data_IF_907864269329
#
_entry.id   IF_907864269329
#
_cell.length_a   1.000
_cell.length_b   1.000
_cell.length_c   1.000
_cell.angle_alpha   90.00
_cell.angle_beta   90.00
_cell.angle_gamma   90.00
#
_symmetry.space_group_name_H-M   'P 1'
#
loop_
_entity.id
_entity.type
_entity.pdbx_description
1 polymer ?
#
# COMPACT_ATOMS: atom_id res chain seq x y z
N UNK A 1 -10.00 -6.62 -25.41
CA UNK A 1 -10.13 -5.14 -26.01
C UNK A 1 -9.57 -4.52 -26.86
N UNK A 2 -9.82 -3.92 -27.92
CA UNK A 2 -8.76 -3.31 -29.25
C UNK A 2 -8.84 -1.98 -28.70
N UNK A 3 -7.48 -1.00 -28.46
CA UNK A 3 -7.08 -0.11 -28.04
C UNK A 3 -7.16 0.74 -27.20
N UNK A 4 -6.60 -0.17 -25.96
CA UNK A 4 -6.21 0.24 -24.52
C UNK A 4 -5.79 1.77 -24.64
N UNK A 5 -4.09 1.68 -25.12
CA UNK A 5 -3.66 3.34 -24.99
C UNK A 5 -4.17 4.16 -25.49
N UNK A 6 -5.50 4.46 -26.22
CA UNK A 6 -6.21 5.30 -26.72
C UNK A 6 -7.02 5.56 -25.36
N UNK A 7 -7.94 4.91 -24.01
CA UNK A 7 -8.97 5.20 -23.14
C UNK A 7 -7.50 6.10 -22.36
N UNK A 8 -6.46 5.91 -22.28
CA UNK A 8 -5.24 6.37 -21.27
C UNK A 8 -4.84 7.73 -21.72
N UNK A 9 -5.46 7.81 -23.32
CA UNK A 9 -5.14 9.43 -23.63
C UNK A 9 -6.15 10.56 -23.42
N UNK A 10 -5.34 11.44 -22.80
CA UNK A 10 -6.32 13.21 -23.20
C UNK A 10 -7.03 13.16 -23.30
N UNK A 11 -6.89 12.84 -24.60
CA UNK A 11 -7.31 13.31 -26.51
C UNK A 11 -8.75 12.13 -26.04
N UNK A 12 -9.09 11.40 -25.94
CA UNK A 12 -10.11 10.52 -25.86
C UNK A 12 -11.44 10.92 -24.99
N UNK A 13 -11.90 11.35 -25.16
CA UNK A 13 -12.61 11.95 -23.87
C UNK A 13 -14.07 10.92 -23.12
N UNK A 14 -13.70 9.39 -23.58
CA UNK A 14 -14.41 8.16 -23.10
C UNK A 14 -13.98 7.97 -21.90
N UNK A 15 -15.00 8.63 -20.71
CA UNK A 15 -14.99 8.77 -19.55
C UNK A 15 -15.49 7.26 -18.96
N UNK A 16 -16.78 6.93 -19.33
CA UNK A 16 -17.83 5.72 -18.56
C UNK A 16 -17.59 4.41 -19.51
N UNK A 17 -17.84 3.48 -19.03
CA UNK A 17 -17.38 2.41 -19.71
C UNK A 17 -18.31 1.29 -18.95
N UNK A 18 -19.75 1.34 -20.03
CA UNK A 18 -20.60 0.11 -19.52
C UNK A 18 -20.29 -1.09 -20.42
N UNK A 19 -20.21 -2.08 -19.43
CA UNK A 19 -19.71 -3.34 -20.18
C UNK A 19 -20.67 -4.50 -19.02
N UNK A 20 -21.56 -5.48 -19.98
CA UNK A 20 -21.67 -6.96 -19.52
C UNK A 20 -20.91 -7.55 -18.93
N UNK A 21 -19.35 -7.20 -19.33
CA UNK A 21 -18.25 -8.21 -18.89
C UNK A 21 -17.31 -7.14 -18.14
N UNK A 22 -17.17 -5.85 -17.51
CA UNK A 22 -16.39 -5.24 -17.67
C UNK A 22 -15.19 -5.79 -16.13
N UNK A 23 -14.31 -5.97 -16.52
CA UNK A 23 -13.29 -6.76 -15.59
C UNK A 23 -13.18 -8.43 -15.83
N UNK A 24 -13.92 -8.39 -17.01
CA UNK A 24 -13.66 -10.30 -17.45
C UNK A 24 -12.17 -10.49 -18.33
N UNK A 25 -11.50 -11.86 -18.85
CA UNK A 25 -10.44 -11.75 -19.53
C UNK A 25 -10.75 -10.41 -20.72
N UNK A 26 -9.41 -9.82 -20.94
CA UNK A 26 -9.01 -9.07 -22.02
C UNK A 26 -9.05 -7.75 -21.46
N UNK A 27 -9.63 -7.65 -20.39
CA UNK A 27 -10.08 -6.10 -19.58
C UNK A 27 -9.01 -5.69 -18.34
N UNK A 28 -7.67 -4.61 -18.81
CA UNK A 28 -6.58 -4.28 -18.01
C UNK A 28 -6.42 -3.05 -18.71
N UNK A 29 -6.97 -2.23 -17.70
CA UNK A 29 -6.58 -0.58 -17.72
C UNK A 29 -6.00 -0.28 -16.00
N UNK A 30 -5.19 0.21 -16.17
CA UNK A 30 -4.74 0.44 -14.55
C UNK A 30 -5.63 1.59 -14.06
N UNK A 31 -6.09 2.34 -15.17
CA UNK A 31 -6.40 3.53 -14.50
C UNK A 31 -7.74 3.99 -14.45
N UNK A 32 -8.72 2.86 -13.71
CA UNK A 32 -9.62 2.94 -13.12
C UNK A 32 -10.14 2.74 -11.82
N UNK A 33 -10.87 3.88 -11.25
CA UNK A 33 -10.82 4.67 -10.42
C UNK A 33 -12.30 4.25 -9.53
N UNK A 34 -13.03 4.01 -10.52
CA UNK A 34 -14.65 3.54 -10.14
C UNK A 34 -15.44 2.52 -10.61
N UNK A 35 -15.69 1.63 -10.01
CA UNK A 35 -16.29 0.26 -10.19
C UNK A 35 -18.17 0.42 -9.43
N UNK A 36 -18.80 0.66 -10.33
CA UNK A 36 -20.23 0.38 -10.46
C UNK A 36 -20.79 -0.67 -10.45
N UNK A 37 -21.30 -1.98 -9.99
CA UNK A 37 -21.78 -3.65 -9.87
C UNK A 37 -23.40 -2.89 -9.82
N UNK A 38 -23.92 -3.04 -11.09
CA UNK A 38 -25.83 -2.65 -11.10
C UNK A 38 -25.97 -3.96 -10.94
N UNK A 39 -25.45 -5.32 -11.09
CA UNK A 39 -26.09 -6.60 -10.98
C UNK A 39 -25.98 -7.16 -9.39
N UNK A 40 -26.91 -8.00 -9.11
CA UNK A 40 -26.75 -9.03 -8.35
C UNK A 40 -25.93 -9.94 -8.60
N UNK A 41 -25.01 -10.28 -8.24
CA UNK A 41 -24.04 -11.22 -8.54
C UNK A 41 -23.44 -12.42 -7.23
N UNK A 42 -23.87 -13.47 -7.16
CA UNK A 42 -23.65 -14.86 -5.80
C UNK A 42 -22.46 -14.95 -5.89
N UNK A 43 -22.08 -15.14 -6.98
CA UNK A 43 -20.66 -15.23 -6.70
C UNK A 43 -19.35 -14.55 -6.62
N UNK A 44 -18.92 -14.55 -5.08
CA UNK A 44 -17.78 -14.08 -4.20
C UNK A 44 -16.49 -13.82 -5.19
N UNK A 45 -16.00 -15.17 -6.08
CA UNK A 45 -14.45 -15.08 -6.52
C UNK A 45 -14.53 -14.51 -7.86
N UNK A 46 -16.11 -14.01 -8.51
CA UNK A 46 -16.13 -13.48 -9.61
C UNK A 46 -15.76 -12.15 -8.74
N UNK A 47 -16.64 -11.14 -7.92
CA UNK A 47 -16.62 -10.00 -7.52
C UNK A 47 -15.32 -10.24 -7.03
N UNK A 48 -14.45 -10.89 -6.38
CA UNK A 48 -12.79 -10.74 -5.98
C UNK A 48 -11.92 -10.47 -7.04
N UNK A 49 -12.20 -11.13 -8.18
CA UNK A 49 -11.44 -10.49 -9.32
C UNK A 49 -11.85 -9.33 -10.22
N UNK A 50 -13.22 -8.78 -9.80
CA UNK A 50 -13.43 -7.79 -10.45
C UNK A 50 -12.68 -6.70 -9.79
N UNK A 51 -12.74 -6.19 -8.27
CA UNK A 51 -11.97 -5.53 -7.51
C UNK A 51 -10.47 -5.55 -7.89
N UNK A 52 -10.06 -6.75 -7.67
CA UNK A 52 -8.28 -7.17 -7.56
C UNK A 52 -7.92 -6.26 -8.73
N UNK A 53 -8.72 -6.03 -10.43
CA UNK A 53 -8.69 -5.40 -10.95
C UNK A 53 -8.53 -3.99 -11.52
N UNK A 54 -9.56 -3.31 -10.08
CA UNK A 54 -9.46 -2.05 -10.15
C UNK A 54 -8.07 -1.92 -8.96
N UNK A 55 -7.81 -2.42 -8.26
CA UNK A 55 -6.44 -2.47 -7.22
C UNK A 55 -4.93 -2.17 -7.97
N UNK A 56 -5.35 -2.08 -9.08
CA UNK A 56 -4.01 -1.76 -9.47
C UNK A 56 -3.23 -0.26 -9.53
N UNK A 57 -2.19 -0.31 -9.68
CA UNK A 57 -1.71 1.23 -9.83
C UNK A 57 -1.60 1.80 -10.88
N UNK A 58 -2.25 2.72 -10.96
CA UNK A 58 -2.59 3.70 -12.11
C UNK A 58 -1.31 4.03 -12.96
N UNK A 59 -1.27 4.81 -13.96
CA UNK A 59 -0.24 5.20 -14.60
C UNK A 59 -0.14 6.46 -14.93
N UNK A 60 0.72 7.38 -15.61
CA UNK A 60 1.09 8.24 -15.90
C UNK A 60 0.62 8.77 -17.61
N UNK A 61 0.69 9.77 -17.84
CA UNK A 61 0.70 10.09 -19.44
C UNK A 61 1.88 9.67 -20.13
N UNK A 62 2.94 8.98 -19.62
CA UNK A 62 4.09 8.37 -20.07
C UNK A 62 4.21 7.24 -19.59
N UNK A 63 3.16 6.44 -19.33
CA UNK A 63 2.78 4.87 -19.35
C UNK A 63 3.43 4.73 -17.97
N UNK A 64 4.74 5.91 -16.60
CA UNK A 64 5.43 5.19 -15.59
C UNK A 64 4.01 4.70 -14.82
N UNK A 65 4.15 3.80 -14.09
CA UNK A 65 3.43 3.31 -12.43
C UNK A 65 3.36 4.33 -11.53
N UNK A 66 2.47 4.86 -10.43
CA UNK A 66 2.51 6.13 -9.75
C UNK A 66 2.61 5.32 -8.89
N UNK A 67 3.69 4.29 -8.05
CA UNK A 67 4.38 4.12 -6.74
C UNK A 67 4.95 4.87 -6.32
N UNK A 68 5.88 4.32 -4.81
CA UNK A 68 6.02 5.10 -3.75
C UNK A 68 7.74 5.62 -4.14
N UNK A 69 8.31 4.99 -5.30
CA UNK A 69 9.41 5.50 -6.04
C UNK A 69 9.25 7.30 -6.85
N UNK A 70 7.97 7.93 -6.84
CA UNK A 70 7.37 8.50 -7.95
C UNK A 70 7.57 10.11 -6.36
N UNK A 71 8.31 10.88 -6.85
CA UNK A 71 8.05 11.70 -5.82
C UNK A 71 7.66 13.01 -5.69
N UNK A 72 7.17 13.29 -4.56
CA UNK A 72 5.91 14.62 -4.72
C UNK A 72 4.17 13.90 -4.51
N UNK A 73 4.59 12.98 -4.70
CA UNK A 73 3.69 12.25 -4.39
C UNK A 73 2.43 11.17 -3.39
N UNK A 74 1.74 10.87 -3.20
CA UNK A 74 0.50 9.69 -2.15
C UNK A 74 0.50 8.62 -2.68
N UNK A 75 0.88 7.46 -2.73
CA UNK A 75 0.48 6.46 -3.65
C UNK A 75 -0.71 6.07 -2.86
N UNK A 76 -0.94 6.08 -1.81
CA UNK A 76 -2.18 5.75 -1.29
C UNK A 76 -3.38 6.93 -1.60
N UNK A 77 -3.24 8.23 -1.47
CA UNK A 77 -4.50 8.85 -2.17
C UNK A 77 -4.55 8.67 -3.57
N UNK A 78 -3.85 9.06 -4.41
CA UNK A 78 -3.66 8.48 -5.91
C UNK A 78 -4.53 7.43 -5.80
N UNK A 79 -4.07 6.06 -5.68
CA UNK A 79 -4.58 5.02 -6.14
C UNK A 79 -5.68 4.08 -4.86
N UNK A 80 -7.07 5.43 -5.19
CA UNK A 80 -8.10 4.69 -4.70
C UNK A 80 -9.42 4.59 -5.77
N UNK A 81 -9.65 3.16 -5.31
CA UNK A 81 -10.81 2.54 -5.98
C UNK A 81 -11.72 2.65 -5.16
N UNK A 82 -12.77 3.20 -5.87
CA UNK A 82 -14.21 3.39 -5.06
C UNK A 82 -15.21 2.34 -6.05
N UNK A 83 -15.77 1.86 -4.98
CA UNK A 83 -16.94 0.83 -5.25
C UNK A 83 -18.17 1.55 -4.95
N UNK A 84 -19.15 1.29 -6.09
CA UNK A 84 -20.14 2.00 -6.01
C UNK A 84 -21.19 0.61 -5.71
N UNK A 85 -21.69 0.10 -4.51
CA UNK A 85 -22.58 -1.18 -4.41
C UNK A 85 -23.82 -1.22 -3.66
N UNK A 86 -24.51 -2.19 -4.40
CA UNK A 86 -25.64 -2.61 -4.04
C UNK A 86 -25.60 -2.90 -2.84
N UNK A 87 -26.68 -3.16 -1.34
CA UNK A 87 -26.06 -3.58 -0.04
C UNK A 87 -25.79 -5.13 0.10
N UNK A 88 -25.49 -5.66 -0.99
CA UNK A 88 -25.33 -7.11 -0.81
C UNK A 88 -23.50 -7.38 -1.39
N UNK A 89 -22.91 -6.09 -2.11
CA UNK A 89 -21.86 -5.48 -2.18
C UNK A 89 -21.07 -5.32 -1.31
N UNK A 90 -21.25 -4.17 -0.77
CA UNK A 90 -20.86 -3.84 0.61
C UNK A 90 -20.47 -4.89 1.60
N UNK A 91 -21.12 -5.80 1.85
CA UNK A 91 -20.77 -6.79 2.66
C UNK A 91 -19.18 -7.44 2.40
N UNK A 92 -19.68 -7.58 1.14
CA UNK A 92 -18.29 -8.19 0.43
C UNK A 92 -16.88 -7.47 0.39
N UNK A 93 -17.60 -6.24 0.29
CA UNK A 93 -16.03 -5.06 0.49
C UNK A 93 -15.38 -5.10 1.65
N UNK A 94 -16.00 -5.23 2.70
CA UNK A 94 -15.93 -4.95 3.96
C UNK A 94 -15.35 -6.47 4.04
N UNK A 95 -15.74 -7.21 4.17
CA UNK A 95 -15.10 -8.90 4.25
C UNK A 95 -13.76 -8.76 3.43
N UNK A 96 -13.37 -8.38 2.05
CA UNK A 96 -12.63 -8.27 1.92
C UNK A 96 -11.22 -7.57 2.23
N UNK A 97 -11.90 -5.92 2.83
CA UNK A 97 -11.23 -5.51 3.07
C UNK A 97 -10.02 -6.49 4.76
N UNK A 98 -11.54 -6.71 5.03
CA UNK A 98 -10.65 -7.46 6.57
C UNK A 98 -9.82 -8.38 6.54
N UNK A 99 -10.08 -9.44 5.42
CA UNK A 99 -8.89 -10.21 4.75
C UNK A 99 -7.66 -9.64 4.44
N UNK A 100 -7.91 -8.59 3.67
CA UNK A 100 -6.50 -7.94 3.25
C UNK A 100 -5.93 -7.76 4.38
N UNK A 101 -6.62 -6.41 5.45
CA UNK A 101 -5.72 -6.64 6.73
C UNK A 101 -5.08 -7.45 7.49
N UNK A 102 -6.24 -8.47 7.77
CA UNK A 102 -5.58 -9.91 8.34
C UNK A 102 -4.26 -10.43 7.18
N UNK A 103 -3.99 -10.48 6.13
CA UNK A 103 -2.89 -11.22 5.73
C UNK A 103 -1.72 -9.51 5.95
N UNK A 104 -2.35 -8.73 5.51
CA UNK A 104 -1.24 -7.64 5.88
C UNK A 104 -0.51 -7.88 7.31
N UNK A 105 -1.31 -8.05 8.04
CA UNK A 105 -0.78 -8.27 9.80
C UNK A 105 -0.07 -9.49 10.24
N UNK A 106 -0.25 -10.14 8.83
CA UNK A 106 1.24 -11.85 9.25
C UNK A 106 2.71 -10.78 8.72
N UNK A 107 2.67 -9.78 7.98
CA UNK A 107 3.95 -9.16 7.50
C UNK A 107 4.00 -8.97 9.63
N UNK A 108 6.01 -9.02 9.52
CA UNK A 108 6.45 -9.05 11.25
C UNK A 108 5.43 -7.91 11.57
N UNK A 109 4.54 -7.77 12.40
CA UNK A 109 4.27 -6.80 13.24
C UNK A 109 5.11 -6.45 14.33
N UNK A 110 5.99 -7.49 14.47
CA UNK A 110 6.90 -7.58 15.81
C UNK A 110 8.57 -6.54 15.53
N UNK A 111 8.53 -5.68 16.28
CA UNK A 111 10.02 -4.95 15.93
C UNK A 111 10.81 -5.37 17.09
N UNK A 112 10.83 -6.73 17.53
CA UNK A 112 12.12 -7.37 18.70
C UNK A 112 13.45 -7.16 17.93
N UNK A 113 14.48 -7.46 18.81
CA UNK A 113 15.63 -7.33 18.52
C UNK A 113 15.98 -8.34 17.36
N UNK A 114 15.68 -9.20 17.04
CA UNK A 114 15.72 -10.20 15.67
C UNK A 114 15.68 -9.46 14.74
N UNK A 115 14.29 -8.86 14.87
CA UNK A 115 13.76 -7.92 13.70
C UNK A 115 14.95 -7.08 13.44
N UNK A 116 15.68 -6.33 14.13
CA UNK A 116 16.73 -5.54 13.47
C UNK A 116 18.17 -5.82 13.16
N UNK A 117 18.23 -6.70 13.31
CA UNK A 117 19.57 -7.44 13.50
C UNK A 117 19.76 -7.73 11.87
N UNK A 118 20.81 -7.24 11.75
CA UNK A 118 21.53 -7.81 9.97
C UNK A 118 20.89 -6.90 8.97
N UNK A 119 19.43 -6.04 9.79
CA UNK A 119 19.47 -4.95 8.53
C UNK A 119 20.60 -4.62 8.01
N UNK A 120 20.43 -3.66 6.76
CA UNK A 120 21.18 -2.86 6.01
C UNK A 120 20.55 -1.75 5.73
N UNK A 121 20.80 -0.47 6.32
CA UNK A 121 20.36 0.84 5.69
C UNK A 121 21.02 1.82 5.07
N UNK A 122 20.83 2.18 4.08
CA UNK A 122 21.38 2.71 3.13
C UNK A 122 20.88 4.26 3.01
N UNK A 123 21.83 5.29 2.73
CA UNK A 123 21.79 6.99 2.90
C UNK A 123 21.07 7.11 1.21
N UNK A 124 21.09 8.73 0.98
CA UNK A 124 20.87 8.65 -0.22
C UNK A 124 22.32 8.86 -0.89
N UNK A 125 23.67 9.01 0.14
CA UNK A 125 24.76 9.38 -0.13
C UNK A 125 25.65 8.05 -0.83
N UNK A 126 24.77 7.13 -0.45
CA UNK A 126 25.10 5.67 -0.55
C UNK A 126 25.78 4.86 0.32
N UNK A 127 26.24 5.29 1.68
CA UNK A 127 26.56 4.64 2.76
C UNK A 127 26.03 4.17 3.18
N UNK A 128 26.08 2.78 3.56
CA UNK A 128 25.37 1.67 4.60
C UNK A 128 25.84 1.25 5.67
N UNK A 129 25.03 0.80 6.48
CA UNK A 129 25.44 0.35 7.82
C UNK A 129 24.86 -0.64 7.90
N UNK A 130 25.05 -1.86 8.34
CA UNK A 130 24.80 -2.74 9.22
C UNK A 130 24.29 -3.03 10.35
N UNK A 131 23.22 -3.22 10.51
CA UNK A 131 22.85 -2.97 11.98
C UNK A 131 23.24 -4.38 12.67
N UNK A 132 24.16 -4.24 14.19
CA UNK A 132 24.97 -5.17 14.53
C UNK A 132 24.14 -5.71 16.14
N UNK A 133 24.20 -6.59 16.72
CA UNK A 133 23.22 -7.04 17.83
C UNK A 133 23.43 -5.67 18.96
N UNK A 134 24.02 -4.71 19.49
CA UNK A 134 24.32 -3.88 19.92
C UNK A 134 23.42 -2.61 19.86
N UNK A 135 23.40 -2.24 18.58
CA UNK A 135 22.04 -1.58 17.81
C UNK A 135 21.10 -2.05 17.56
N UNK A 136 20.94 -3.07 17.33
CA UNK A 136 19.05 -3.89 17.41
C UNK A 136 18.72 -3.46 19.07
N UNK A 137 19.73 -3.42 19.98
CA UNK A 137 19.21 -4.22 21.20
C UNK A 137 18.56 -2.46 21.47
N UNK A 138 19.97 -0.98 20.91
CA UNK A 138 19.60 0.09 21.37
C UNK A 138 17.86 0.45 21.16
N UNK A 139 18.06 -0.02 19.03
CA UNK A 139 16.76 0.28 18.98
C UNK A 139 15.09 -0.31 19.10
N UNK A 140 15.41 -1.80 19.68
CA UNK A 140 14.34 -2.04 20.25
C UNK A 140 13.70 -1.51 21.78
N UNK A 141 15.22 -1.28 22.73
CA UNK A 141 14.37 -0.36 23.91
C UNK A 141 13.90 0.99 23.21
N UNK A 142 14.86 1.54 22.36
CA UNK A 142 14.35 2.69 22.09
C UNK A 142 12.67 3.11 21.56
N UNK A 143 12.27 2.39 20.73
CA UNK A 143 11.23 1.83 20.42
C UNK A 143 10.08 1.46 21.41
N UNK A 144 10.28 0.65 22.94
CA UNK A 144 9.81 0.30 23.87
C UNK A 144 9.34 1.54 24.83
N UNK A 145 10.73 2.31 25.17
CA UNK A 145 10.71 4.05 25.63
C UNK A 145 9.63 4.89 25.04
N UNK A 146 9.84 4.64 23.54
CA UNK A 146 9.39 5.81 22.85
C UNK A 146 7.44 5.48 22.65
N UNK A 147 7.17 4.42 23.19
CA UNK A 147 5.94 3.41 23.11
C UNK A 147 5.49 2.97 21.41
N UNK A 148 6.28 3.07 20.88
CA UNK A 148 6.40 2.46 19.43
C UNK A 148 5.98 1.03 19.11
N UNK A 149 6.48 -0.12 20.30
CA UNK A 149 5.87 -1.01 20.53
C UNK A 149 4.87 -1.39 21.83
N UNK A 150 4.56 -2.33 21.64
CA UNK A 150 3.54 -3.20 23.14
C UNK A 150 4.56 -4.00 23.93
N UNK A 151 3.56 -4.69 25.28
CA UNK A 151 3.93 -5.77 25.21
C UNK A 151 4.40 -6.71 24.66
N UNK A 152 3.74 -7.35 23.66
CA UNK A 152 4.45 -8.61 22.83
C UNK A 152 4.96 -8.16 21.47
N UNK A 153 5.91 -6.87 21.46
CA UNK A 153 6.46 -6.23 20.67
C UNK A 153 6.18 -5.31 19.71
N UNK A 154 4.75 -5.52 19.33
CA UNK A 154 3.78 -5.21 18.27
C UNK A 154 3.88 -4.17 18.27
N UNK A 155 3.81 -3.32 16.77
CA UNK A 155 4.30 -1.95 16.36
C UNK A 155 2.70 -1.34 17.08
N UNK A 156 2.68 0.32 17.62
CA UNK A 156 1.39 0.71 17.87
C UNK A 156 0.92 1.78 16.79
N UNK A 157 0.04 1.94 16.99
CA UNK A 157 -0.30 3.42 16.75
C UNK A 157 0.56 4.28 16.42
N UNK A 158 1.22 4.89 17.67
CA UNK A 158 2.04 5.79 17.99
C UNK A 158 3.26 5.71 17.34
N UNK A 159 3.78 4.28 17.07
CA UNK A 159 4.77 4.69 16.14
C UNK A 159 4.22 4.95 14.13
N UNK A 160 2.86 4.35 13.91
CA UNK A 160 2.38 4.54 12.57
C UNK A 160 2.40 5.86 11.99
N UNK A 161 1.88 7.09 13.82
CA UNK A 161 1.37 8.62 13.26
C UNK A 161 3.24 9.35 13.19
N UNK A 162 4.45 9.08 13.87
CA UNK A 162 5.18 9.35 14.22
C UNK A 162 5.47 9.51 12.84
N UNK A 163 5.49 7.76 12.35
CA UNK A 163 6.27 7.79 10.72
C UNK A 163 4.97 8.64 9.73
N UNK A 164 4.22 9.07 9.32
CA UNK A 164 3.65 9.84 8.85
C UNK A 164 4.15 11.49 9.02
N UNK A 165 4.30 11.90 10.02
CA UNK A 165 4.91 13.34 10.38
C UNK A 165 6.61 12.81 10.62
N UNK A 166 6.54 12.18 9.85
CA UNK A 166 8.30 12.39 9.86
C UNK A 166 9.34 12.26 11.26
N UNK A 167 8.35 11.99 12.37
CA UNK A 167 9.14 12.35 13.64
C UNK A 167 9.53 11.45 14.51
N UNK A 168 10.03 10.01 13.59
CA UNK A 168 10.39 9.05 14.31
C UNK A 168 11.93 9.20 14.78
N UNK A 169 11.34 9.00 16.67
CA UNK A 169 12.71 9.04 16.71
C UNK A 169 13.54 7.69 17.10
N UNK A 170 14.93 7.92 16.48
CA UNK A 170 15.81 6.63 16.78
C UNK A 170 17.24 7.39 17.33
N UNK A 171 17.88 6.00 17.96
CA UNK A 171 19.35 6.38 18.51
C UNK A 171 20.41 7.23 17.63
N UNK A 172 20.87 8.02 18.39
CA UNK A 172 21.95 8.76 17.80
C UNK A 172 22.98 7.99 16.90
N UNK A 173 23.26 6.72 16.85
CA UNK A 173 24.11 6.13 15.97
C UNK A 173 23.49 5.94 14.58
N UNK A 174 22.13 6.46 14.34
CA UNK A 174 21.68 6.11 13.03
C UNK A 174 21.79 8.06 13.03
N UNK A 175 22.38 8.90 13.65
CA UNK A 175 22.18 9.83 12.77
C UNK A 175 22.93 10.08 11.75
N UNK A 176 23.99 9.20 11.51
CA UNK A 176 24.80 9.23 10.76
C UNK A 176 24.39 8.73 9.32
N UNK A 177 23.08 8.37 9.54
CA UNK A 177 22.20 7.77 8.27
C UNK A 177 21.34 8.18 7.66
N UNK A 178 20.08 9.56 9.19
CA UNK A 178 19.49 10.63 8.87
C UNK A 178 19.61 11.64 8.18
N UNK A 179 21.07 11.96 7.95
CA UNK A 179 21.53 13.28 7.20
C UNK A 179 21.35 13.13 5.59
N UNK A 180 20.37 13.72 5.22
CA UNK A 180 20.13 14.10 3.73
C UNK A 180 21.22 14.30 2.57
#
# INVERSE_FOLDING_TARGET
MRDKERLLSFEEPTRFIFSHSALKEGWDNPNVFQICTLKHSDSTIKKRQEVGRGLRLCVNQHGERMDASVPGIDVHEINVLTVIASESYEQFARQLQSEIAETLSERPRKADVDFFLDKVLTNARGESLRIDENLAKKLHRTFIRQGYVDDNDQLTEQYFTAVEQQQVVLPEELDVIKRR
#
